data_IF_377033949998
#
_entry.id   IF_377033949998
#
_cell.length_a   1.000
_cell.length_b   1.000
_cell.length_c   1.000
_cell.angle_alpha   90.00
_cell.angle_beta   90.00
_cell.angle_gamma   90.00
#
_symmetry.space_group_name_H-M   'P 1'
#
loop_
_entity.id
_entity.type
_entity.pdbx_description
1 polymer ?
#
# COMPACT_ATOMS: atom_id res chain seq x y z
N UNK A 1 -1.87 6.46 -20.44
CA UNK A 1 -0.19 7.43 -20.09
C UNK A 1 0.00 8.39 -18.97
N UNK A 2 -0.67 7.98 -17.79
CA UNK A 2 -0.49 8.03 -16.41
C UNK A 2 0.35 7.26 -15.50
N UNK A 3 0.79 6.20 -16.06
CA UNK A 3 1.70 4.74 -15.57
C UNK A 3 2.89 5.41 -15.17
N UNK A 4 4.01 5.88 -15.70
CA UNK A 4 5.37 6.70 -15.64
C UNK A 4 4.85 7.38 -14.29
N UNK A 5 4.34 8.32 -14.51
CA UNK A 5 4.17 8.97 -13.35
C UNK A 5 3.95 8.86 -12.14
N UNK A 6 3.39 7.54 -11.47
CA UNK A 6 3.20 6.94 -10.25
C UNK A 6 4.52 6.89 -9.69
N UNK A 7 4.99 6.27 -10.28
CA UNK A 7 6.83 5.81 -9.98
C UNK A 7 7.61 6.85 -9.60
N UNK A 8 7.89 8.05 -10.24
CA UNK A 8 8.16 8.54 -10.31
C UNK A 8 8.28 10.39 -9.22
N UNK A 9 6.65 9.41 -8.83
CA UNK A 9 5.96 10.92 -7.89
C UNK A 9 6.72 10.31 -6.44
N UNK A 10 6.31 9.31 -6.40
CA UNK A 10 6.92 8.91 -5.20
C UNK A 10 8.32 8.67 -4.77
N UNK A 11 8.70 8.13 -6.09
CA UNK A 11 10.47 8.24 -5.61
C UNK A 11 10.56 10.24 -5.24
N UNK A 12 10.61 11.04 -6.06
CA UNK A 12 10.73 12.28 -6.09
C UNK A 12 10.60 12.87 -4.79
N UNK A 13 9.72 12.41 -3.79
CA UNK A 13 9.08 13.08 -2.92
C UNK A 13 9.90 12.28 -1.77
N UNK A 14 10.60 11.35 -2.02
CA UNK A 14 11.39 10.61 -0.13
C UNK A 14 12.93 11.40 -0.89
N UNK A 15 13.60 11.61 -1.62
CA UNK A 15 14.34 12.46 -2.15
C UNK A 15 14.65 14.06 -1.67
N UNK A 16 13.46 14.42 -1.40
CA UNK A 16 13.41 15.70 -0.72
C UNK A 16 13.60 15.98 1.04
N UNK A 17 12.78 14.97 1.57
CA UNK A 17 13.19 14.55 3.04
C UNK A 17 14.58 15.32 3.83
N UNK A 18 13.91 15.79 4.81
CA UNK A 18 15.44 15.94 5.57
C UNK A 18 16.14 14.59 6.13
N UNK A 19 17.55 14.60 6.21
CA UNK A 19 17.83 13.42 6.52
C UNK A 19 17.28 13.04 8.43
N UNK A 20 15.98 14.15 8.90
CA UNK A 20 15.78 13.82 10.15
C UNK A 20 14.61 13.26 9.80
N UNK A 21 13.59 13.63 8.45
CA UNK A 21 12.56 13.08 8.29
C UNK A 21 12.46 11.65 8.06
N UNK A 22 13.30 11.27 6.55
CA UNK A 22 14.01 9.81 6.73
C UNK A 22 13.97 8.79 7.69
N UNK A 23 15.27 9.33 8.73
CA UNK A 23 15.56 8.68 9.66
C UNK A 23 14.54 8.36 10.47
N UNK A 24 13.55 9.13 10.73
CA UNK A 24 12.23 8.80 11.70
C UNK A 24 11.08 8.06 11.02
N UNK A 25 10.96 8.55 9.43
CA UNK A 25 10.72 7.01 8.97
C UNK A 25 10.99 5.63 8.74
N UNK A 26 12.33 5.63 8.91
CA UNK A 26 13.56 4.26 8.75
C UNK A 26 12.96 3.90 10.24
N UNK A 27 13.29 4.27 11.30
CA UNK A 27 12.43 3.86 12.72
C UNK A 27 11.35 3.69 12.65
N UNK A 28 10.22 4.12 12.10
CA UNK A 28 9.29 3.77 12.05
C UNK A 28 9.15 2.54 11.71
N UNK A 29 9.68 2.17 10.26
CA UNK A 29 9.37 0.57 9.49
C UNK A 29 9.93 -0.12 10.35
N UNK A 30 11.47 0.03 10.84
CA UNK A 30 11.69 -1.10 12.10
C UNK A 30 10.92 -1.36 13.61
N UNK A 31 10.41 0.09 13.99
CA UNK A 31 9.16 -0.79 14.88
C UNK A 31 8.47 -1.54 14.24
N UNK A 32 7.95 -1.11 13.18
CA UNK A 32 6.34 -2.05 12.91
C UNK A 32 7.09 -3.63 12.32
N UNK A 33 8.26 -4.01 13.02
CA UNK A 33 8.68 -4.96 12.70
C UNK A 33 9.54 -5.64 11.30
N UNK A 34 9.80 -4.64 10.23
CA UNK A 34 10.24 -5.15 8.97
C UNK A 34 11.85 -5.54 9.00
N UNK A 35 11.99 -6.29 8.98
CA UNK A 35 13.58 -6.80 8.48
C UNK A 35 14.37 -6.06 7.25
N UNK A 36 15.87 -4.78 7.84
CA UNK A 36 16.26 -3.91 6.93
C UNK A 36 16.74 -4.72 6.09
N UNK A 37 17.03 -5.92 6.15
CA UNK A 37 17.62 -7.34 4.75
C UNK A 37 17.10 -7.95 3.87
N UNK A 38 15.42 -7.28 4.10
CA UNK A 38 14.48 -7.58 3.05
C UNK A 38 14.18 -6.51 2.11
N UNK A 39 13.85 -7.01 0.81
CA UNK A 39 13.31 -5.58 -0.35
C UNK A 39 12.10 -4.91 0.04
N UNK A 40 10.93 -5.70 1.06
CA UNK A 40 10.05 -5.15 1.27
C UNK A 40 10.11 -3.98 2.19
N UNK A 41 11.49 -3.82 3.46
CA UNK A 41 11.67 -2.83 4.28
C UNK A 41 12.03 -1.60 2.97
N UNK A 42 12.37 -1.13 1.98
CA UNK A 42 13.12 -0.25 1.63
C UNK A 42 11.55 -0.19 0.66
N UNK A 43 10.59 -0.89 0.13
CA UNK A 43 9.52 -0.79 -0.47
C UNK A 43 8.82 -0.07 0.78
N UNK A 44 8.72 -0.59 1.64
CA UNK A 44 8.07 0.07 3.21
C UNK A 44 8.34 1.45 3.25
N UNK A 45 9.39 2.14 3.19
CA UNK A 45 10.40 3.21 3.37
C UNK A 45 10.01 4.36 2.57
N UNK A 46 9.81 3.75 1.26
CA UNK A 46 9.13 4.05 -0.09
C UNK A 46 7.67 4.70 0.16
N UNK A 47 6.75 3.79 0.35
CA UNK A 47 5.54 3.96 0.47
C UNK A 47 4.76 5.00 1.76
N UNK A 48 5.80 4.75 2.81
CA UNK A 48 5.08 5.40 4.05
C UNK A 48 5.95 7.21 3.92
N UNK A 49 7.27 7.10 3.14
CA UNK A 49 7.71 8.08 2.79
C UNK A 49 7.05 9.03 1.55
N UNK A 50 6.06 8.07 0.77
CA UNK A 50 5.44 8.91 -0.24
C UNK A 50 4.26 10.11 -0.16
N UNK A 51 3.43 8.91 1.12
CA UNK A 51 1.91 9.81 1.71
C UNK A 51 2.16 10.29 3.00
N UNK A 52 1.31 11.31 3.42
CA UNK A 52 0.44 12.15 4.46
C UNK A 52 0.05 11.41 5.05
N UNK A 53 -0.33 11.17 6.29
CA UNK A 53 -1.05 10.52 7.38
C UNK A 53 -2.13 10.50 7.23
N UNK A 54 -3.22 11.29 6.63
CA UNK A 54 -4.13 11.88 6.50
C UNK A 54 -4.40 10.37 5.03
N UNK A 55 -3.33 10.59 4.16
CA UNK A 55 -3.59 9.62 2.78
C UNK A 55 -3.69 8.52 3.04
N UNK A 56 -2.75 7.96 4.44
CA UNK A 56 -2.48 6.40 5.17
C UNK A 56 -4.15 6.22 5.73
N UNK A 57 -4.36 6.74 6.70
CA UNK A 57 -6.18 7.20 7.10
C UNK A 57 -7.41 6.50 6.00
N UNK A 58 -7.11 7.49 5.04
CA UNK A 58 -8.23 7.20 3.96
C UNK A 58 -8.14 6.15 3.47
N UNK A 59 -6.60 5.49 2.95
CA UNK A 59 -7.10 4.27 2.41
C UNK A 59 -7.11 3.02 2.85
N UNK A 60 -6.86 3.44 4.29
CA UNK A 60 -7.08 2.46 5.29
C UNK A 60 -9.06 2.01 5.64
N UNK A 61 -9.55 3.68 5.89
CA UNK A 61 -11.07 3.56 5.66
C UNK A 61 -11.94 3.08 4.19
N UNK A 62 -11.23 2.74 3.59
CA UNK A 62 -11.37 2.80 2.02
C UNK A 62 -11.45 0.58 2.29
N UNK A 63 -10.57 0.07 2.74
CA UNK A 63 -10.35 -1.08 2.62
C UNK A 63 -11.79 -1.44 3.87
N UNK A 64 -11.72 -0.81 4.81
CA UNK A 64 -12.50 -0.68 5.92
C UNK A 64 -14.32 -1.05 5.32
N UNK A 65 -14.46 0.08 4.28
CA UNK A 65 -16.02 -0.23 4.11
C UNK A 65 -15.76 -1.37 2.87
N UNK A 66 -14.94 -1.97 2.32
CA UNK A 66 -15.35 -3.42 1.95
C UNK A 66 -15.01 -4.85 3.20
N UNK A 67 -15.20 -4.36 4.13
CA UNK A 67 -15.54 -5.49 5.44
C UNK A 67 -14.11 -5.85 5.88
N UNK A 68 -13.02 -5.24 5.65
CA UNK A 68 -11.62 -5.37 6.28
C UNK A 68 -11.45 -5.25 7.95
N UNK A 69 -10.70 -5.72 8.64
CA UNK A 69 -10.67 -5.26 10.11
C UNK A 69 -8.93 -4.42 9.44
N UNK A 70 -9.08 -3.47 10.65
CA UNK A 70 -8.13 -2.61 10.60
C UNK A 70 -6.11 -3.65 10.66
N UNK A 71 -6.89 -4.45 11.77
CA UNK A 71 -5.19 -5.50 11.32
C UNK A 71 -4.96 -6.27 10.14
N UNK A 72 -6.14 -6.60 9.56
CA UNK A 72 -6.09 -7.55 8.26
C UNK A 72 -5.62 -6.11 7.08
N UNK A 73 -5.69 -4.88 6.95
CA UNK A 73 -4.65 -3.95 6.62
C UNK A 73 -3.51 -3.95 6.70
N UNK A 74 -3.56 -3.55 7.89
CA UNK A 74 -1.60 -4.16 8.52
C UNK A 74 -0.96 -5.52 8.16
N UNK A 75 -1.96 -6.11 8.09
CA UNK A 75 -1.23 -7.64 7.97
C UNK A 75 -1.16 -7.53 6.52
N UNK A 76 -1.59 -7.26 5.76
CA UNK A 76 -2.03 -7.48 3.95
C UNK A 76 -0.65 -6.23 3.80
N UNK A 77 -0.81 -5.22 4.19
CA UNK A 77 0.47 -4.09 4.03
C UNK A 77 2.12 -4.76 4.56
N UNK A 78 2.32 -5.56 5.49
CA UNK A 78 3.28 -5.89 5.44
C UNK A 78 3.93 -6.74 4.88
N UNK A 79 2.50 -7.87 4.49
CA UNK A 79 3.45 -9.06 3.39
C UNK A 79 3.18 -8.18 1.95
N UNK A 80 2.60 -7.08 1.59
CA UNK A 80 2.58 -6.25 0.34
C UNK A 80 2.54 -4.54 0.26
N UNK A 81 3.75 -4.34 0.86
CA UNK A 81 3.42 -2.25 0.75
C UNK A 81 2.71 -1.59 -0.41
N UNK A 82 2.61 -2.95 -1.67
CA UNK A 82 2.23 -2.27 -2.97
C UNK A 82 0.52 -1.78 -2.53
N UNK A 83 -0.19 -2.08 -1.69
CA UNK A 83 -1.63 -2.32 -1.13
C UNK A 83 -2.15 -0.96 -0.59
N UNK A 84 -0.83 -0.17 -0.23
CA UNK A 84 -0.67 1.12 0.32
C UNK A 84 0.13 2.42 -0.99
N UNK A 85 0.38 1.51 -1.46
CA UNK A 85 1.47 2.48 -2.89
C UNK A 85 0.56 3.00 -4.19
N UNK A 86 -1.30 1.85 -4.12
CA UNK A 86 -1.78 2.26 -4.90
C UNK A 86 -2.50 3.38 -4.91
N UNK A 87 -3.61 4.10 -5.76
CA UNK A 87 -4.13 5.09 -5.40
C UNK A 87 -5.65 4.31 -4.97
N UNK A 88 -6.31 5.87 -3.96
CA UNK A 88 -7.89 5.25 -3.71
C UNK A 88 -8.44 4.30 -4.91
N UNK A 89 -8.58 5.18 -6.16
CA UNK A 89 -9.72 4.43 -7.24
C UNK A 89 -9.40 3.45 -7.34
N UNK A 90 -7.61 2.62 -7.40
CA UNK A 90 -7.04 1.44 -8.02
C UNK A 90 -7.13 0.33 -6.66
N UNK A 91 -7.61 0.68 -5.50
CA UNK A 91 -8.05 -0.01 -4.26
C UNK A 91 -9.30 0.24 -3.95
N UNK A 92 -10.24 0.96 -4.68
CA UNK A 92 -11.73 0.28 -5.03
C UNK A 92 -12.30 -0.46 -6.09
N UNK A 93 -11.53 -0.21 -7.32
CA UNK A 93 -11.36 -1.36 -7.99
C UNK A 93 -11.03 -2.51 -7.92
N UNK A 94 -9.45 -2.41 -7.56
CA UNK A 94 -9.61 -3.91 -6.93
C UNK A 94 -10.37 -4.99 -5.82
N UNK A 95 -11.07 -3.80 -5.11
CA UNK A 95 -12.01 -4.02 -4.10
C UNK A 95 -13.21 -4.81 -4.02
N UNK A 96 -13.72 -4.06 -5.15
CA UNK A 96 -14.60 -4.39 -6.23
C UNK A 96 -14.69 -5.77 -6.75
N UNK A 97 -14.00 -5.55 -7.60
CA UNK A 97 -14.07 -6.51 -8.30
C UNK A 97 -13.53 -8.28 -7.77
N UNK A 98 -12.92 -8.25 -6.29
CA UNK A 98 -12.51 -9.33 -6.28
C UNK A 98 -13.83 -9.61 -4.72
N UNK A 99 -14.57 -8.87 -3.99
CA UNK A 99 -15.26 -9.19 -3.08
C UNK A 99 -16.98 -9.12 -3.52
N UNK A 100 -17.01 -7.81 -4.82
CA UNK A 100 -18.75 -7.92 -4.90
C UNK A 100 -18.94 -8.65 -7.00
N UNK A 101 -17.87 -8.66 -7.72
CA UNK A 101 -18.03 -9.26 -8.75
C UNK A 101 -17.51 -10.88 -8.90
N UNK A 102 -16.14 -11.26 -7.52
CA UNK A 102 -16.00 -12.53 -7.12
C UNK A 102 -16.51 -13.42 -6.63
N UNK A 103 -17.16 -12.54 -5.68
CA UNK A 103 -18.13 -12.80 -4.27
C UNK A 103 -17.28 -13.63 -3.20
N UNK A 104 -15.61 -13.13 -3.11
CA UNK A 104 -14.83 -13.55 -1.72
C UNK A 104 -15.13 -13.03 -1.04
N UNK A 105 -14.98 -13.34 -0.17
CA UNK A 105 -15.09 -13.03 1.71
C UNK A 105 -13.46 -12.00 1.81
N UNK A 106 -14.14 -10.87 2.02
CA UNK A 106 -12.55 -9.87 2.01
C UNK A 106 -11.77 -9.91 3.26
N UNK A 107 -11.84 -10.60 4.29
CA UNK A 107 -10.97 -11.22 5.02
C UNK A 107 -9.69 -11.92 4.17
N UNK A 108 -10.64 -12.90 2.69
CA UNK A 108 -9.47 -13.96 1.99
C UNK A 108 -8.80 -12.77 1.44
N UNK A 109 -9.40 -11.76 1.01
CA UNK A 109 -8.80 -11.02 -0.50
C UNK A 109 -7.75 -10.66 0.74
N UNK A 110 -7.48 -10.17 2.01
CA UNK A 110 -6.78 -9.28 2.91
C UNK A 110 -5.58 -10.68 2.67
N UNK A 111 -5.56 -12.16 2.65
CA UNK A 111 -4.29 -12.48 3.29
C UNK A 111 -3.76 -13.44 1.61
N UNK A 112 -4.79 -13.29 0.90
CA UNK A 112 -4.04 -14.91 -0.51
C UNK A 112 -4.38 -13.78 -1.60
N UNK A 113 -4.46 -12.55 -1.59
CA UNK A 113 -4.53 -11.75 -2.99
C UNK A 113 -3.86 -10.95 -3.04
N UNK A 114 -2.67 -11.18 -4.13
CA UNK A 114 -1.42 -10.18 -4.62
C UNK A 114 -1.83 -8.88 -5.30
N UNK A 115 -2.03 -7.69 -4.58
CA UNK A 115 -2.42 -6.65 -5.22
C UNK A 115 -1.48 -6.59 -6.67
N UNK A 116 -2.28 -7.04 -7.38
CA UNK A 116 -0.90 -6.73 -8.77
C UNK A 116 -0.35 -5.26 -8.76
N UNK A 117 0.96 -5.44 -9.08
CA UNK A 117 1.62 -3.95 -9.35
C UNK A 117 0.94 -3.17 -10.53
N UNK A 118 1.58 -2.31 -11.42
CA UNK A 118 0.97 -1.16 -12.31
C UNK A 118 0.39 -1.73 -13.14
N UNK A 119 -0.68 -3.05 -13.63
CA UNK A 119 -1.64 -3.64 -14.71
C UNK A 119 -2.34 -4.06 -13.40
N UNK A 120 -3.45 -3.63 -13.55
CA UNK A 120 -5.29 -4.60 -13.46
C UNK A 120 -5.67 -4.50 -14.72
N UNK A 121 -5.88 -3.45 -15.32
CA UNK A 121 -6.58 -3.04 -16.60
C UNK A 121 -5.67 -3.98 -18.08
N UNK A 122 -4.59 -4.92 -17.78
CA UNK A 122 -3.59 -5.78 -18.26
C UNK A 122 -3.91 -7.44 -18.71
N UNK A 123 -4.38 -7.29 -17.46
CA UNK A 123 -4.39 -8.80 -16.65
C UNK A 123 -5.71 -9.58 -16.43
N UNK A 124 -6.90 -8.92 -16.64
CA UNK A 124 -8.86 -8.95 -16.99
C UNK A 124 -8.67 -8.84 -18.08
#
# INVERSE_FOLDING_TARGET
MTEVTSTATQVSKILFYSPIQFKGIVEKVKQMGFSPERFTFSLTVIVLGSMRKSTWETKIDVYKKYGWFEEEVLYAFKNHPSIMAASEGRIKTFMDFFVNVMGFKASLVAKKVYFPGLSMEKRL
#
